data_IF_907330210204
#
_entry.id   IF_907330210204
#
_cell.length_a   1.000
_cell.length_b   1.000
_cell.length_c   1.000
_cell.angle_alpha   90.00
_cell.angle_beta   90.00
_cell.angle_gamma   90.00
#
_symmetry.space_group_name_H-M   'P 1'
#
loop_
_entity.id
_entity.type
_entity.pdbx_description
1 polymer ?
#
# COMPACT_ATOMS: atom_id res chain seq x y z
N UNK A 1 3.68 38.24 -5.79
CA UNK A 1 4.65 37.80 -5.55
C UNK A 1 3.93 36.18 -4.86
N UNK A 2 2.81 36.19 -4.42
CA UNK A 2 2.15 34.25 -4.43
C UNK A 2 2.19 33.51 -6.35
N UNK A 3 2.80 34.14 -7.19
CA UNK A 3 2.76 33.03 -8.21
C UNK A 3 3.98 32.30 -8.41
N UNK A 4 5.13 32.28 -7.85
CA UNK A 4 5.75 31.93 -7.87
C UNK A 4 6.40 30.57 -6.56
N UNK A 5 4.98 31.13 -4.87
CA UNK A 5 5.06 30.03 -4.42
C UNK A 5 4.35 28.74 -4.28
N UNK A 6 3.62 28.20 -5.48
CA UNK A 6 3.06 27.07 -6.09
C UNK A 6 4.07 26.46 -6.63
N UNK A 7 5.14 26.79 -7.05
CA UNK A 7 6.37 25.97 -7.72
C UNK A 7 6.90 25.20 -6.73
N UNK A 8 7.56 26.31 -5.68
CA UNK A 8 8.48 26.02 -4.83
C UNK A 8 7.56 24.51 -3.84
N UNK A 9 5.81 24.46 -3.94
CA UNK A 9 5.42 23.15 -3.09
C UNK A 9 5.30 21.59 -4.32
N UNK A 10 5.90 21.53 -5.75
CA UNK A 10 5.49 20.52 -6.08
C UNK A 10 6.18 19.88 -5.82
N UNK A 11 7.80 19.98 -5.70
CA UNK A 11 8.50 18.99 -5.21
C UNK A 11 8.01 18.28 -4.04
N UNK A 12 7.19 18.24 -2.83
CA UNK A 12 6.95 18.20 -2.17
C UNK A 12 5.73 16.93 -2.23
N UNK A 13 5.16 16.58 -3.23
CA UNK A 13 4.14 15.72 -3.69
C UNK A 13 4.63 14.41 -4.40
N UNK A 14 5.90 14.41 -4.92
CA UNK A 14 6.90 13.50 -5.22
C UNK A 14 7.39 12.45 -4.92
N UNK A 15 8.02 13.17 -3.12
CA UNK A 15 8.87 12.01 -2.18
C UNK A 15 7.69 11.25 -1.51
N UNK A 16 6.18 11.43 -1.76
CA UNK A 16 5.55 10.49 -0.97
C UNK A 16 5.78 8.59 -0.63
N UNK A 17 6.85 8.39 -0.20
CA UNK A 17 6.98 7.00 0.46
C UNK A 17 5.79 6.27 1.59
N UNK A 18 5.20 5.56 0.73
CA UNK A 18 4.11 4.67 1.95
C UNK A 18 4.80 4.32 2.92
N UNK A 19 4.44 4.96 4.54
CA UNK A 19 4.95 4.09 5.69
C UNK A 19 4.01 3.14 6.17
N UNK A 20 5.60 2.34 6.37
CA UNK A 20 4.72 0.97 6.99
C UNK A 20 4.05 0.93 8.69
N UNK A 21 3.47 0.92 8.92
CA UNK A 21 2.70 1.53 10.36
C UNK A 21 3.19 -0.01 11.56
N UNK A 22 2.68 -1.41 10.47
CA UNK A 22 2.35 -2.49 11.20
C UNK A 22 2.83 -3.57 10.52
N UNK A 23 2.86 -4.63 10.67
CA UNK A 23 3.31 -5.92 10.03
C UNK A 23 2.69 -7.04 10.68
N UNK A 24 2.12 -8.06 10.92
CA UNK A 24 0.91 -8.88 11.62
C UNK A 24 1.51 -10.10 10.97
N UNK A 25 1.56 -11.20 11.49
CA UNK A 25 2.36 -12.50 11.08
C UNK A 25 1.10 -13.79 11.65
N UNK A 26 0.69 -14.33 10.29
CA UNK A 26 -0.61 -15.12 10.67
C UNK A 26 0.20 -16.81 10.28
N UNK A 27 0.51 -17.46 11.34
CA UNK A 27 0.55 -19.02 10.80
C UNK A 27 -0.32 -19.85 10.34
N UNK A 28 -0.30 -20.28 9.62
CA UNK A 28 -1.53 -21.21 9.45
C UNK A 28 -1.79 -22.95 8.75
N UNK A 29 -1.96 -23.82 8.99
CA UNK A 29 -2.07 -24.90 8.87
C UNK A 29 -1.14 -25.32 7.19
N UNK A 30 -1.26 -24.53 6.48
CA UNK A 30 -1.08 -24.53 5.13
C UNK A 30 -0.42 -23.56 4.23
N UNK A 31 -0.17 -22.70 5.23
CA UNK A 31 0.50 -21.10 4.67
C UNK A 31 1.08 -19.92 5.64
N UNK A 32 2.29 -18.71 5.66
CA UNK A 32 2.16 -17.97 6.45
C UNK A 32 1.82 -16.76 5.60
N UNK A 33 0.78 -16.39 6.41
CA UNK A 33 0.67 -14.66 5.88
C UNK A 33 1.38 -13.45 6.58
N UNK A 34 2.29 -12.44 5.87
CA UNK A 34 2.74 -11.63 6.27
C UNK A 34 1.72 -10.46 5.96
N UNK A 35 0.83 -9.92 6.52
CA UNK A 35 -0.02 -8.19 6.48
C UNK A 35 0.88 -7.16 6.52
N UNK A 36 1.35 -6.32 6.36
CA UNK A 36 2.01 -5.17 6.18
C UNK A 36 0.92 -4.18 5.81
N UNK A 37 0.40 -2.80 6.77
CA UNK A 37 -0.41 -2.07 6.44
C UNK A 37 0.38 -0.69 6.62
N UNK A 38 0.42 0.02 5.91
CA UNK A 38 0.76 1.17 4.96
C UNK A 38 -0.22 2.88 5.71
N UNK A 39 0.16 3.76 6.29
CA UNK A 39 -0.50 5.05 6.51
C UNK A 39 -1.31 5.48 5.20
N UNK A 40 -0.30 5.30 3.86
CA UNK A 40 -1.54 5.63 2.73
C UNK A 40 -1.71 4.63 1.87
N UNK A 41 -2.23 4.33 0.30
CA UNK A 41 -2.11 3.70 -0.04
C UNK A 41 -1.08 3.71 -0.57
N UNK A 42 -0.63 2.20 -0.88
CA UNK A 42 1.07 1.40 -1.40
C UNK A 42 0.67 1.17 -2.87
N UNK A 43 1.34 2.46 -3.82
CA UNK A 43 1.64 2.19 -5.34
C UNK A 43 2.62 2.00 -5.32
N UNK A 44 4.17 1.54 -4.82
CA UNK A 44 5.28 1.32 -5.06
C UNK A 44 5.37 0.36 -5.78
N UNK A 45 6.69 0.31 -6.37
CA UNK A 45 6.53 -1.52 -7.38
C UNK A 45 7.29 -2.80 -6.14
N UNK A 46 6.88 -3.71 -6.21
CA UNK A 46 7.05 -4.64 -5.63
C UNK A 46 8.10 -5.62 -5.89
N UNK A 47 9.30 -5.90 -5.72
CA UNK A 47 10.50 -6.99 -6.34
C UNK A 47 10.75 -8.11 -5.50
N UNK A 48 11.12 -9.05 -6.33
CA UNK A 48 11.26 -10.26 -5.47
C UNK A 48 12.50 -10.81 -6.13
N UNK A 49 13.30 -11.83 -5.07
CA UNK A 49 14.29 -12.13 -5.66
C UNK A 49 14.19 -13.22 -4.93
N UNK A 50 14.43 -14.67 -5.53
CA UNK A 50 14.34 -16.10 -4.50
C UNK A 50 15.62 -16.93 -4.48
N UNK A 51 15.45 -17.14 -3.78
CA UNK A 51 17.04 -18.20 -3.19
C UNK A 51 16.67 -19.86 -2.58
N UNK A 52 17.21 -20.56 -2.19
CA UNK A 52 17.13 -21.52 -1.80
C UNK A 52 16.56 -21.79 -0.11
N UNK A 53 16.68 -20.67 0.33
CA UNK A 53 16.54 -20.34 1.82
C UNK A 53 15.92 -18.83 2.49
N UNK A 54 15.82 -18.13 1.06
CA UNK A 54 15.75 -16.69 1.09
C UNK A 54 14.97 -16.24 0.49
N UNK A 55 13.71 -15.53 0.58
CA UNK A 55 13.33 -14.51 -0.30
C UNK A 55 13.72 -13.33 0.28
N UNK A 56 13.69 -12.35 -0.93
CA UNK A 56 14.07 -10.39 -0.06
C UNK A 56 13.04 -10.61 -1.46
N UNK A 57 12.63 -9.60 -0.72
CA UNK A 57 11.48 -8.25 -1.46
C UNK A 57 11.73 -7.36 -1.00
N UNK A 58 11.64 -6.43 -2.36
CA UNK A 58 11.73 -4.98 -2.09
C UNK A 58 10.71 -4.02 -2.42
N UNK A 59 10.06 -3.39 -1.43
CA UNK A 59 9.16 -2.51 -1.49
C UNK A 59 9.66 -1.16 -2.27
N UNK A 60 9.55 -0.82 -3.64
CA UNK A 60 9.98 0.48 -3.46
C UNK A 60 8.84 1.63 -3.15
N UNK A 61 9.40 2.95 -2.52
CA UNK A 61 8.47 4.23 -2.01
C UNK A 61 7.83 3.50 -0.87
N UNK A 62 8.20 2.69 -0.17
CA UNK A 62 8.07 2.38 1.07
C UNK A 62 9.12 2.70 2.21
N UNK A 63 8.57 2.90 3.21
CA UNK A 63 9.10 3.39 4.23
C UNK A 63 9.04 2.84 5.76
N UNK A 64 9.44 2.63 6.38
CA UNK A 64 9.65 2.44 7.82
C UNK A 64 10.53 2.58 9.13
N UNK A 65 9.89 2.84 10.35
CA UNK A 65 10.84 3.67 11.17
C UNK A 65 12.08 3.45 11.58
N UNK A 66 11.82 1.48 11.55
CA UNK A 66 13.43 1.34 11.78
C UNK A 66 13.63 -0.17 11.74
N UNK A 67 14.63 -0.68 11.36
CA UNK A 67 14.67 -2.38 11.28
C UNK A 67 14.24 -2.77 12.30
N UNK A 68 13.25 -4.20 11.72
CA UNK A 68 12.37 -4.87 12.28
C UNK A 68 12.96 -6.29 12.31
N UNK A 69 13.20 -6.70 13.41
CA UNK A 69 13.63 -8.71 13.29
C UNK A 69 12.11 -9.42 13.96
N UNK A 70 11.76 -10.90 13.37
CA UNK A 70 10.87 -11.38 14.19
C UNK A 70 11.07 -13.16 13.83
N UNK A 71 11.84 -13.47 14.40
CA UNK A 71 11.59 -15.22 14.63
C UNK A 71 10.23 -15.68 14.64
N UNK A 72 9.76 -16.87 13.58
CA UNK A 72 8.35 -17.31 13.87
C UNK A 72 9.22 -19.12 13.87
N UNK A 73 7.99 -19.79 14.55
CA UNK A 73 8.04 -21.16 14.46
C UNK A 73 7.18 -21.77 13.46
N UNK A 74 6.95 -21.25 12.24
CA UNK A 74 5.82 -21.71 11.09
C UNK A 74 7.12 -22.80 10.40
N UNK A 75 6.06 -23.45 9.65
CA UNK A 75 6.32 -24.63 8.85
C UNK A 75 6.92 -23.90 7.33
N UNK A 76 6.55 -22.57 7.53
CA UNK A 76 6.88 -21.80 6.03
C UNK A 76 7.64 -20.53 6.10
N UNK A 77 7.85 -20.09 7.38
CA UNK A 77 8.68 -18.38 7.11
C UNK A 77 9.40 -19.00 8.91
N UNK A 78 10.67 -19.09 8.81
CA UNK A 78 11.37 -18.99 10.10
C UNK A 78 11.46 -17.98 10.65
N UNK A 79 11.84 -17.01 9.90
CA UNK A 79 12.41 -15.39 10.08
C UNK A 79 11.67 -14.60 8.98
N UNK A 80 11.76 -13.12 9.81
CA UNK A 80 11.42 -12.03 8.78
C UNK A 80 12.50 -10.61 9.23
N UNK A 81 12.79 -10.44 8.48
CA UNK A 81 13.65 -8.46 8.74
C UNK A 81 13.25 -7.80 7.98
N UNK A 82 12.67 -6.92 8.19
CA UNK A 82 12.06 -5.80 7.67
C UNK A 82 12.95 -4.17 7.85
N UNK A 83 14.34 -3.91 6.57
CA UNK A 83 15.02 -2.85 7.02
C UNK A 83 15.13 -1.90 5.82
N UNK A 84 14.59 -0.31 6.35
CA UNK A 84 14.59 0.34 5.62
C UNK A 84 16.06 0.81 4.86
N UNK A 85 15.64 1.07 3.79
CA UNK A 85 17.28 1.45 2.85
C UNK A 85 16.30 2.68 2.11
N UNK A 86 17.62 3.73 1.44
CA UNK A 86 17.60 4.39 0.12
C UNK A 86 15.97 4.38 -0.62
N UNK A 87 15.35 4.70 -0.86
CA UNK A 87 13.95 5.02 -1.47
C UNK A 87 13.36 3.73 -1.54
N UNK A 88 13.21 2.65 -0.86
CA UNK A 88 12.57 1.26 -0.30
C UNK A 88 13.18 0.55 0.79
N UNK A 89 11.88 -0.17 1.13
CA UNK A 89 12.56 -1.02 2.43
C UNK A 89 12.36 -2.31 1.90
N UNK A 90 13.39 -2.95 2.08
CA UNK A 90 14.35 -4.52 2.12
C UNK A 90 13.58 -5.26 2.72
N UNK A 91 12.48 -6.16 2.50
CA UNK A 91 12.09 -7.94 3.18
C UNK A 91 13.03 -8.66 3.01
N UNK A 92 13.63 -9.52 3.93
CA UNK A 92 14.36 -11.04 3.86
C UNK A 92 13.93 -11.64 4.81
N UNK A 93 12.61 -12.92 4.28
CA UNK A 93 12.08 -13.57 5.04
C UNK A 93 13.53 -14.94 4.61
N UNK A 94 13.79 -16.04 5.30
CA UNK A 94 14.28 -16.82 5.93
C UNK A 94 12.57 -17.90 6.07
N UNK A 95 12.85 -18.63 4.54
CA UNK A 95 12.11 -19.94 4.41
C UNK A 95 12.52 -21.43 4.27
N UNK A 96 11.74 -22.08 4.11
CA UNK A 96 12.50 -23.83 3.43
C UNK A 96 12.24 -23.35 2.15
N UNK A 97 12.90 -24.88 0.94
CA UNK A 97 13.14 -24.45 -0.15
C UNK A 97 11.84 -24.68 -1.17
N UNK A 98 10.91 -25.67 -0.32
CA UNK A 98 9.28 -25.69 -0.81
C UNK A 98 8.33 -24.47 -0.88
N UNK A 99 8.74 -23.44 -0.45
CA UNK A 99 8.12 -22.11 -0.21
C UNK A 99 7.77 -21.29 -1.10
N UNK A 100 6.90 -21.30 -1.44
CA UNK A 100 6.88 -19.65 -2.71
C UNK A 100 6.33 -18.73 -1.66
N UNK A 101 6.78 -17.11 -2.24
CA UNK A 101 5.60 -16.09 -2.22
C UNK A 101 4.96 -16.24 -3.62
N UNK A 102 3.45 -15.45 -2.58
CA UNK A 102 2.33 -14.51 -3.58
C UNK A 102 1.99 -13.16 -2.77
N UNK A 103 2.47 -12.25 -3.51
CA UNK A 103 2.36 -10.82 -3.15
C UNK A 103 0.84 -10.10 -3.21
N UNK A 104 0.39 -9.57 -3.03
CA UNK A 104 -1.02 -9.01 -3.26
C UNK A 104 -1.25 -7.82 -2.28
N UNK A 105 -1.86 -6.73 -2.97
CA UNK A 105 -2.66 -5.37 -2.43
C UNK A 105 -3.69 -6.15 -1.74
N UNK A 106 -4.47 -5.52 -0.96
CA UNK A 106 -6.12 -5.24 -0.54
C UNK A 106 -6.41 -4.14 -1.25
N UNK A 107 -7.73 -4.37 -1.77
CA UNK A 107 -8.38 -3.73 -2.56
C UNK A 107 -8.49 -2.09 -2.55
N UNK A 108 -7.78 -1.50 -1.56
CA UNK A 108 -7.90 0.44 -1.28
C UNK A 108 -6.56 0.36 -1.01
N UNK A 109 -5.30 -0.61 -1.65
CA UNK A 109 -3.65 -0.55 -1.27
C UNK A 109 -3.10 -0.51 0.18
N UNK A 110 -4.38 0.13 0.96
CA UNK A 110 -3.69 0.38 2.67
C UNK A 110 -2.89 -1.02 3.16
N UNK A 111 -2.88 -2.00 2.50
CA UNK A 111 -2.38 -3.30 3.08
C UNK A 111 -1.65 -4.49 2.00
N UNK A 112 -0.62 -4.81 1.81
CA UNK A 112 0.13 -5.74 1.31
C UNK A 112 0.18 -6.84 2.16
N UNK A 113 -0.22 -8.24 1.50
CA UNK A 113 -0.34 -9.60 2.02
C UNK A 113 0.63 -10.01 1.08
N UNK A 114 1.78 -10.87 2.14
CA UNK A 114 3.01 -11.32 1.97
C UNK A 114 2.85 -12.87 2.22
N UNK A 115 2.16 -13.80 1.49
CA UNK A 115 2.01 -15.14 1.45
C UNK A 115 2.92 -16.01 0.96
N UNK A 116 3.54 -17.24 2.07
CA UNK A 116 4.17 -17.73 1.99
C UNK A 116 3.46 -19.72 1.99
N UNK A 117 4.01 -20.14 0.90
CA UNK A 117 3.07 -21.42 0.94
C UNK A 117 4.07 -22.23 0.31
N UNK A 118 3.62 -23.61 0.22
CA UNK A 118 4.24 -24.31 -0.49
C UNK A 118 4.07 -24.85 -2.39
N UNK A 119 5.04 -25.35 -2.61
CA UNK A 119 4.50 -25.59 -4.23
C UNK A 119 3.42 -26.76 -4.36
N UNK A 120 2.56 -26.02 -4.19
CA UNK A 120 1.76 -27.27 -4.25
C UNK A 120 1.51 -27.32 -6.27
N UNK A 121 2.02 -28.35 -6.76
CA UNK A 121 2.16 -28.77 -7.89
C UNK A 121 0.46 -28.10 -8.69
N UNK A 122 0.51 -27.09 -9.29
CA UNK A 122 -0.83 -26.96 -9.90
C UNK A 122 -1.57 -27.84 -10.33
N UNK A 123 -2.65 -28.60 -9.80
CA UNK A 123 -3.49 -29.73 -10.39
C UNK A 123 -4.36 -28.32 -11.21
N UNK A 124 -3.70 -28.62 -12.58
CA UNK A 124 -4.69 -27.97 -14.10
C UNK A 124 -6.11 -28.85 -12.97
N UNK A 125 -6.97 -27.73 -13.15
CA UNK A 125 -8.53 -27.94 -12.81
C UNK A 125 -8.42 -27.97 -14.88
N UNK A 126 -8.30 -28.67 -15.43
CA UNK A 126 -9.09 -29.12 -16.06
C UNK A 126 -9.06 -27.97 -17.84
N UNK A 127 -8.09 -28.11 -18.35
CA UNK A 127 -8.59 -28.32 -19.97
C UNK A 127 -9.92 -28.03 -20.34
N UNK A 128 -10.75 -27.24 -21.15
CA UNK A 128 -11.95 -27.44 -21.38
C UNK A 128 -11.96 -26.75 -23.26
N UNK A 129 -12.14 -27.49 -23.88
CA UNK A 129 -12.11 -27.33 -25.49
C UNK A 129 -12.58 -25.66 -26.08
N UNK A 130 -11.47 -25.20 -26.13
CA UNK A 130 -11.85 -23.68 -26.86
C UNK A 130 -12.33 -23.79 -28.28
N UNK A 131 -13.48 -24.03 -28.40
CA UNK A 131 -14.33 -23.47 -29.77
C UNK A 131 -14.50 -22.05 -30.12
N UNK A 132 -13.87 -21.52 -30.84
CA UNK A 132 -14.25 -20.04 -31.34
C UNK A 132 -15.45 -19.57 -31.74
N UNK A 133 -16.06 -19.10 -31.02
CA UNK A 133 -17.01 -17.83 -31.47
C UNK A 133 -16.79 -16.79 -30.72
N UNK A 134 -17.21 -15.38 -31.42
CA UNK A 134 -17.40 -13.91 -31.53
C UNK A 134 -18.21 -13.49 -30.62
N UNK A 135 -17.85 -12.85 -29.57
CA UNK A 135 -18.74 -11.89 -29.60
C UNK A 135 -18.96 -11.14 -27.82
N UNK A 136 -18.67 -9.83 -27.42
CA UNK A 136 -19.11 -8.62 -26.20
C UNK A 136 -19.18 -9.67 -25.16
N UNK A 137 -18.49 -9.08 -24.37
CA UNK A 137 -18.35 -9.22 -22.76
C UNK A 137 -17.94 -8.37 -22.57
N UNK A 138 -18.54 -6.73 -22.96
CA UNK A 138 -18.27 -5.22 -21.80
C UNK A 138 -19.41 -5.54 -21.35
N UNK A 139 -19.18 -6.06 -19.90
CA UNK A 139 -20.29 -5.63 -19.10
C UNK A 139 -19.54 -6.51 -17.85
N UNK A 140 -18.35 -6.91 -17.14
CA UNK A 140 -17.93 -6.86 -15.78
C UNK A 140 -18.48 -5.36 -15.51
N UNK A 141 -18.83 -5.37 -13.61
CA UNK A 141 -18.68 -3.76 -13.42
C UNK A 141 -17.53 -4.06 -12.55
N UNK A 142 -16.56 -3.58 -12.70
CA UNK A 142 -15.33 -2.99 -13.01
C UNK A 142 -15.19 -1.31 -12.51
N UNK A 143 -15.28 -1.41 -11.27
CA UNK A 143 -15.16 -0.16 -10.68
C UNK A 143 -14.52 0.87 -11.61
N UNK A 144 -15.56 2.00 -12.41
CA UNK A 144 -14.53 2.98 -12.59
C UNK A 144 -12.85 3.54 -12.10
N UNK A 145 -11.97 3.59 -12.61
CA UNK A 145 -11.16 4.59 -12.10
C UNK A 145 -11.04 5.74 -11.52
N UNK A 146 -10.72 6.89 -10.66
CA UNK A 146 -10.49 7.79 -10.42
C UNK A 146 -11.52 8.57 -10.09
N UNK A 147 -12.22 8.45 -9.30
CA UNK A 147 -13.38 9.61 -8.92
C UNK A 147 -12.85 9.11 -7.10
N UNK A 148 -12.02 10.69 -6.79
CA UNK A 148 -11.48 10.98 -5.94
C UNK A 148 -13.28 10.73 -4.51
N UNK A 149 -13.35 10.55 -3.71
CA UNK A 149 -14.47 10.12 -3.18
C UNK A 149 -15.19 11.32 -2.67
N UNK A 150 -16.49 11.39 -3.04
CA UNK A 150 -17.35 12.44 -2.81
C UNK A 150 -17.21 13.01 -1.65
N UNK A 151 -17.02 12.14 -0.97
CA UNK A 151 -16.75 12.56 1.24
C UNK A 151 -15.50 13.59 1.47
N UNK A 152 -14.33 13.36 0.22
CA UNK A 152 -13.20 13.72 0.26
C UNK A 152 -13.76 15.56 -0.55
N UNK A 153 -14.31 16.08 -1.50
CA UNK A 153 -15.10 17.13 -1.69
C UNK A 153 -15.59 18.01 -0.93
N UNK A 154 -16.32 16.90 0.05
CA UNK A 154 -17.65 17.73 0.93
C UNK A 154 -16.91 18.24 2.38
N UNK A 155 -15.54 17.05 2.62
CA UNK A 155 -14.82 17.89 3.90
C UNK A 155 -14.24 18.88 3.64
N UNK A 156 -13.14 18.97 2.40
CA UNK A 156 -12.45 20.13 2.08
C UNK A 156 -13.47 21.30 1.80
N UNK A 157 -14.81 21.22 0.99
CA UNK A 157 -15.93 22.40 1.18
C UNK A 157 -16.15 22.97 2.88
N UNK A 158 -16.48 22.23 3.46
CA UNK A 158 -16.97 22.64 5.35
C UNK A 158 -15.31 23.23 5.70
N UNK A 159 -14.01 22.58 5.74
CA UNK A 159 -12.90 23.77 5.72
C UNK A 159 -12.75 24.83 4.74
N UNK A 160 -13.09 25.05 3.96
CA UNK A 160 -13.03 26.55 3.34
C UNK A 160 -14.31 27.55 3.68
N UNK A 161 -15.27 26.78 4.34
CA UNK A 161 -16.03 27.61 4.63
C UNK A 161 -16.25 27.98 6.37
N UNK A 162 -15.41 27.10 7.07
CA UNK A 162 -14.92 27.60 8.37
C UNK A 162 -13.57 28.61 7.94
N UNK A 163 -13.19 28.59 7.31
CA UNK A 163 -11.83 29.41 7.51
C UNK A 163 -12.38 30.88 7.06
N UNK A 164 -13.47 30.79 5.65
CA UNK A 164 -13.92 32.36 5.50
C UNK A 164 -14.76 32.60 6.59
N UNK A 165 -15.20 32.00 7.73
CA UNK A 165 -16.30 32.50 8.83
C UNK A 165 -15.33 32.93 9.82
N UNK A 166 -14.31 31.90 9.95
CA UNK A 166 -12.84 33.07 10.81
C UNK A 166 -12.46 34.20 10.20
N UNK A 167 -12.64 33.85 8.83
CA UNK A 167 -11.88 35.43 8.21
C UNK A 167 -12.75 36.38 8.58
N UNK A 168 -14.18 36.46 8.12
CA UNK A 168 -15.26 37.57 8.91
C UNK A 168 -14.95 37.79 10.10
N UNK A 169 -15.42 36.91 11.02
CA UNK A 169 -15.31 37.04 12.52
C UNK A 169 -13.52 37.63 13.27
N UNK A 170 -12.63 37.34 12.29
CA UNK A 170 -11.68 38.14 12.93
C UNK A 170 -11.48 39.82 12.30
N UNK A 171 -12.08 39.91 10.90
CA UNK A 171 -12.37 41.09 10.54
C UNK A 171 -13.07 41.96 11.25
N UNK A 172 -13.94 41.39 11.75
CA UNK A 172 -15.31 42.20 12.55
C UNK A 172 -14.68 42.39 14.07
N UNK A 173 -13.70 41.66 14.94
CA UNK A 173 -13.20 41.47 16.27
C UNK A 173 -12.03 42.95 15.77
N UNK A 174 -11.83 42.88 14.71
CA UNK A 174 -10.61 44.08 14.63
C UNK A 174 -11.08 45.51 14.85
N UNK A 175 -12.25 45.42 14.15
CA UNK A 175 -12.93 46.46 14.00
C UNK A 175 -13.83 46.77 15.53
N UNK A 176 -14.02 46.16 16.14
CA UNK A 176 -14.63 46.46 17.55
C UNK A 176 -13.45 47.35 18.74
N UNK A 177 -11.81 46.90 17.84
CA UNK A 177 -11.22 47.12 19.23
C UNK A 177 -10.35 48.12 18.44
N UNK A 178 -10.94 49.13 17.64
CA UNK A 178 -10.07 49.83 17.26
C UNK A 178 -11.58 51.45 17.24
N UNK A 179 -12.61 51.31 18.32
CA UNK A 179 -13.44 52.58 19.01
C UNK A 179 -13.59 52.68 20.16
#
# INVERSE_FOLDING_TARGET
MIKYLLLFLLPLTLLQASKILSYNIYDRTDRADVMITFDTPYEGVIKQSISKSKIIIKLSNASIESSKIKNISSKFLHSITITPMSGQTQIVASVPSSVRLIASKTSDSYGLRLRFTNNVAKKSTTKRPQLSTTNSLSSLPTKKSDDMSTSYYIVVAILIIGIFILFVLKKKMVTKNRQ
#
